data_IF_115943322084
#
_entry.id   IF_115943322084
#
_cell.length_a   1.000
_cell.length_b   1.000
_cell.length_c   1.000
_cell.angle_alpha   90.00
_cell.angle_beta   90.00
_cell.angle_gamma   90.00
#
_symmetry.space_group_name_H-M   'P 1'
#
loop_
_entity.id
_entity.type
_entity.pdbx_description
1 polymer ?
#
# COMPACT_ATOMS: atom_id res chain seq x y z
N UNK A 1 44.48 -82.00 11.90
CA UNK A 1 44.96 -80.67 12.44
C UNK A 1 43.64 -79.31 12.03
N UNK A 2 43.52 -78.48 13.27
CA UNK A 2 42.38 -77.68 12.94
C UNK A 2 42.51 -76.32 12.77
N UNK A 3 41.83 -76.13 11.61
CA UNK A 3 41.58 -74.77 11.21
C UNK A 3 40.49 -73.87 12.20
N UNK A 4 40.65 -73.12 13.07
CA UNK A 4 40.07 -71.95 14.06
C UNK A 4 39.88 -70.90 12.92
N UNK A 5 38.74 -71.18 12.08
CA UNK A 5 37.88 -69.99 11.43
C UNK A 5 37.30 -68.48 12.84
N UNK A 6 37.84 -67.12 12.59
CA UNK A 6 37.91 -65.96 13.38
C UNK A 6 36.76 -65.32 12.47
N UNK A 7 35.02 -65.68 12.99
CA UNK A 7 33.99 -65.03 12.23
C UNK A 7 34.39 -63.02 13.07
N UNK A 8 34.74 -62.70 12.02
CA UNK A 8 34.68 -61.07 12.55
C UNK A 8 33.39 -60.44 12.14
N UNK A 9 32.57 -60.03 13.27
CA UNK A 9 31.12 -59.74 12.77
C UNK A 9 31.12 -58.19 12.73
N UNK A 10 31.35 -57.32 11.61
CA UNK A 10 30.78 -56.12 11.18
C UNK A 10 29.91 -55.45 11.83
N UNK A 11 29.65 -54.66 12.83
CA UNK A 11 28.70 -54.16 13.27
C UNK A 11 28.51 -52.76 12.34
N UNK A 12 27.71 -52.92 11.00
CA UNK A 12 27.29 -51.63 10.43
C UNK A 12 26.23 -51.00 11.45
N UNK A 13 27.24 -49.45 12.00
CA UNK A 13 26.09 -48.51 12.38
C UNK A 13 25.61 -47.89 11.38
N UNK A 14 24.12 -47.93 11.49
CA UNK A 14 23.43 -47.50 10.63
C UNK A 14 23.81 -45.67 11.39
N UNK A 15 24.71 -44.81 10.90
CA UNK A 15 24.22 -43.82 11.24
C UNK A 15 22.83 -43.33 10.39
N UNK A 16 21.91 -43.07 11.15
CA UNK A 16 20.75 -42.14 10.64
C UNK A 16 21.76 -40.44 10.30
N UNK A 17 21.76 -40.46 9.12
CA UNK A 17 22.09 -39.13 9.18
C UNK A 17 20.52 -38.15 9.32
N UNK A 18 21.10 -37.18 10.61
CA UNK A 18 20.40 -36.82 11.20
C UNK A 18 20.17 -35.52 10.69
N UNK A 19 19.24 -35.10 9.46
CA UNK A 19 19.08 -33.89 8.69
C UNK A 19 19.39 -33.03 9.65
N UNK A 20 20.69 -32.60 9.62
CA UNK A 20 21.14 -31.33 10.07
C UNK A 20 20.55 -30.26 9.12
N UNK A 21 18.90 -29.92 9.12
CA UNK A 21 18.75 -28.45 8.34
C UNK A 21 19.80 -27.47 8.81
N UNK A 22 20.63 -27.33 7.69
CA UNK A 22 21.50 -26.33 8.26
C UNK A 22 20.94 -25.28 8.88
N UNK A 23 21.10 -24.29 9.85
CA UNK A 23 20.55 -23.53 10.38
C UNK A 23 21.16 -22.27 9.58
N UNK A 24 20.37 -22.33 7.91
CA UNK A 24 20.66 -21.18 7.43
C UNK A 24 20.58 -19.90 8.26
N UNK A 25 21.72 -19.65 8.99
CA UNK A 25 22.27 -18.75 9.17
C UNK A 25 21.05 -17.69 9.88
N UNK A 26 20.43 -17.59 10.99
CA UNK A 26 19.59 -17.10 11.45
C UNK A 26 20.68 -15.89 12.40
N UNK A 27 20.72 -14.87 11.35
CA UNK A 27 21.60 -13.73 11.74
C UNK A 27 21.13 -12.86 12.86
N UNK A 28 21.11 -11.97 13.27
CA UNK A 28 20.76 -10.96 14.14
C UNK A 28 19.72 -9.77 12.84
N UNK A 29 18.62 -9.27 13.08
CA UNK A 29 17.94 -8.03 12.37
C UNK A 29 18.91 -6.96 12.37
N UNK A 30 19.17 -6.23 11.35
CA UNK A 30 20.05 -5.14 11.67
C UNK A 30 19.24 -4.06 11.09
N UNK A 31 19.45 -2.84 11.45
CA UNK A 31 18.92 -1.74 11.15
C UNK A 31 18.85 -1.54 9.59
N UNK A 32 19.57 -2.20 8.57
CA UNK A 32 19.03 -1.73 7.69
C UNK A 32 18.15 -2.86 7.13
N UNK A 33 17.94 -4.32 7.96
CA UNK A 33 16.65 -4.85 7.58
C UNK A 33 15.22 -4.35 7.98
N UNK A 34 15.65 -3.56 9.21
CA UNK A 34 14.52 -3.04 9.47
C UNK A 34 14.12 -1.70 8.45
N UNK A 35 14.97 -1.03 7.89
CA UNK A 35 15.04 0.16 6.82
C UNK A 35 14.41 -0.08 5.29
N UNK A 36 14.92 -1.20 4.89
CA UNK A 36 14.59 -1.94 3.83
C UNK A 36 13.49 -2.77 3.50
N UNK A 37 12.67 -3.72 5.00
CA UNK A 37 11.65 -4.33 5.20
C UNK A 37 10.14 -3.97 4.47
N UNK A 38 9.76 -4.68 3.54
CA UNK A 38 8.93 -4.12 2.99
C UNK A 38 7.20 -4.11 3.83
N UNK A 39 6.45 -3.17 3.31
CA UNK A 39 5.22 -2.71 4.82
C UNK A 39 4.12 -3.47 4.00
N UNK A 40 3.27 -4.20 4.99
CA UNK A 40 2.07 -4.13 3.77
C UNK A 40 0.70 -3.59 5.07
N UNK A 41 0.31 -2.62 3.99
CA UNK A 41 -1.22 -2.19 4.29
C UNK A 41 -2.22 -3.23 5.17
N UNK A 42 -3.52 -2.99 5.68
CA UNK A 42 -4.20 -3.48 5.79
C UNK A 42 -4.64 -3.77 4.66
N UNK A 43 -5.48 -5.70 4.33
CA UNK A 43 -5.95 -6.43 3.48
C UNK A 43 -7.31 -6.08 3.27
N UNK A 44 -7.75 -5.70 2.18
CA UNK A 44 -9.28 -5.90 1.87
C UNK A 44 -9.45 -7.05 0.90
N UNK A 45 -10.44 -7.35 1.67
CA UNK A 45 -11.28 -8.55 0.99
C UNK A 45 -12.08 -8.37 0.31
N UNK A 46 -12.52 -9.56 -1.04
CA UNK A 46 -13.38 -9.20 -1.97
C UNK A 46 -14.90 -9.61 -1.30
N UNK A 47 -15.84 -9.21 -1.62
CA UNK A 47 -17.35 -9.92 -1.33
C UNK A 47 -17.44 -10.82 -1.26
N UNK A 48 -16.85 -11.85 -1.56
CA UNK A 48 -17.19 -13.38 -1.80
C UNK A 48 -15.88 -13.70 -1.65
N UNK A 49 -14.95 -13.38 -0.18
CA UNK A 49 -13.94 -13.32 0.10
C UNK A 49 -12.83 -14.39 -0.10
N UNK A 50 -12.98 -14.83 -1.11
CA UNK A 50 -12.03 -15.39 -2.06
C UNK A 50 -10.57 -14.60 -2.56
N UNK A 51 -10.40 -13.22 -2.74
CA UNK A 51 -9.42 -12.58 -2.87
C UNK A 51 -9.54 -11.38 -1.70
N UNK A 52 -7.90 -10.93 -1.66
CA UNK A 52 -7.68 -9.44 -0.93
C UNK A 52 -6.78 -8.69 -2.10
N UNK A 53 -6.70 -7.17 -1.50
CA UNK A 53 -5.82 -6.17 -2.33
C UNK A 53 -5.38 -6.12 -1.28
N UNK A 54 -4.49 -5.67 -0.72
CA UNK A 54 -3.16 -5.51 -0.10
C UNK A 54 -2.15 -4.12 -1.00
N UNK A 55 -2.21 -3.09 -0.03
CA UNK A 55 -0.91 -2.31 -0.68
C UNK A 55 0.40 -2.75 0.06
N UNK A 56 1.52 -3.06 -0.41
CA UNK A 56 2.71 -3.29 -0.34
C UNK A 56 3.39 -2.06 -0.76
N UNK A 57 4.16 -1.60 0.24
CA UNK A 57 5.27 -0.33 0.05
C UNK A 57 6.69 -0.96 0.23
N UNK A 58 7.40 -0.87 -0.83
CA UNK A 58 8.72 -0.98 -0.93
C UNK A 58 9.22 0.22 -0.31
N UNK A 59 10.18 0.59 0.61
CA UNK A 59 10.83 1.54 1.09
C UNK A 59 12.43 1.54 0.26
N UNK A 60 12.60 2.54 -0.22
CA UNK A 60 13.83 3.22 -0.12
C UNK A 60 14.67 4.35 1.10
N UNK A 61 15.87 4.81 0.54
CA UNK A 61 16.34 5.29 1.94
C UNK A 61 16.22 7.03 0.93
N UNK A 62 15.99 7.44 0.31
CA UNK A 62 14.75 8.65 -0.68
C UNK A 62 13.54 8.47 -0.48
N UNK A 63 12.70 9.03 0.48
CA UNK A 63 11.43 8.98 0.58
C UNK A 63 10.96 9.21 -1.04
N UNK A 64 11.24 9.85 -1.64
CA UNK A 64 10.84 10.05 -3.35
C UNK A 64 10.60 8.72 -3.73
N UNK A 65 11.69 7.69 -3.53
CA UNK A 65 11.86 6.34 -3.98
C UNK A 65 11.25 5.49 -3.40
N UNK A 66 10.15 5.42 -2.43
CA UNK A 66 9.75 4.77 -1.66
C UNK A 66 8.37 4.73 -2.26
N UNK A 67 7.77 3.36 -2.87
CA UNK A 67 6.51 3.32 -3.77
C UNK A 67 6.06 2.29 -3.18
N UNK A 68 4.36 2.57 -3.54
CA UNK A 68 3.14 1.14 -3.13
C UNK A 68 2.36 0.71 -3.65
N UNK A 69 2.40 -0.09 -4.01
CA UNK A 69 1.71 -0.95 -5.37
C UNK A 69 0.68 -2.01 -4.48
N UNK A 70 -0.57 -2.01 -5.58
CA UNK A 70 -1.99 -2.81 -5.20
C UNK A 70 -1.37 -4.55 -5.81
N UNK A 71 -1.22 -5.13 -4.77
CA UNK A 71 -1.29 -7.05 -5.32
C UNK A 71 -2.27 -7.62 -5.11
N UNK A 72 -2.95 -8.64 -5.53
CA UNK A 72 -3.92 -9.25 -5.32
C UNK A 72 -3.59 -10.81 -4.81
N UNK A 73 -3.92 -11.14 -3.72
CA UNK A 73 -4.13 -12.71 -2.85
C UNK A 73 -4.96 -13.09 -3.01
N UNK A 74 -4.43 -14.65 -3.28
CA UNK A 74 -5.74 -15.79 -2.68
C UNK A 74 -5.95 -15.86 -1.72
N UNK A 75 -7.05 -15.69 -1.19
CA UNK A 75 -7.43 -16.23 0.56
C UNK A 75 -7.04 -17.57 1.01
N UNK A 76 -6.98 -18.25 0.33
CA UNK A 76 -6.86 -19.60 0.27
C UNK A 76 -5.35 -20.28 0.30
N UNK A 77 -4.91 -19.20 -0.23
CA UNK A 77 -2.66 -19.11 -0.37
C UNK A 77 -2.50 -20.12 -1.47
N UNK A 78 -3.49 -21.07 -2.09
CA UNK A 78 -2.68 -21.73 -3.55
C UNK A 78 -2.60 -21.13 -4.72
N UNK A 79 -3.31 -19.73 -5.03
CA UNK A 79 -2.56 -18.69 -6.20
C UNK A 79 -1.51 -17.82 -5.93
N UNK A 80 -0.42 -18.14 -6.51
CA UNK A 80 0.95 -16.99 -6.12
C UNK A 80 0.14 -15.55 -6.41
N UNK A 81 0.61 -14.73 -5.28
CA UNK A 81 0.26 -13.15 -5.48
C UNK A 81 0.58 -12.57 -6.67
N UNK A 82 -0.45 -11.68 -7.14
CA UNK A 82 -0.18 -11.10 -8.57
C UNK A 82 -0.10 -9.43 -8.01
N UNK A 83 0.72 -8.73 -8.91
CA UNK A 83 0.82 -7.35 -8.50
C UNK A 83 -0.67 -6.66 -9.44
N UNK A 84 -0.96 -5.77 -9.27
CA UNK A 84 -2.15 -5.05 -9.87
C UNK A 84 -1.66 -3.86 -10.70
N UNK A 85 -0.47 -2.97 -9.81
CA UNK A 85 -0.49 -1.39 -10.23
C UNK A 85 1.18 -2.01 -10.49
N UNK A 86 2.08 -1.11 -10.84
CA UNK A 86 3.52 -1.01 -11.45
C UNK A 86 3.66 0.18 -11.76
N UNK A 87 3.60 1.23 -10.48
CA UNK A 87 3.51 2.69 -10.79
C UNK A 87 4.67 3.46 -9.81
N UNK A 88 5.50 4.80 -10.36
CA UNK A 88 6.43 5.22 -9.12
C UNK A 88 5.90 6.05 -8.55
N UNK A 89 4.43 5.79 -8.13
CA UNK A 89 3.83 6.66 -7.35
C UNK A 89 3.44 5.61 -6.23
N UNK A 90 3.02 5.86 -4.99
CA UNK A 90 2.14 5.58 -3.97
C UNK A 90 0.53 5.17 -4.05
N UNK A 91 0.00 3.95 -3.88
CA UNK A 91 -1.60 3.72 -3.99
C UNK A 91 -1.70 3.67 -2.94
N UNK A 92 -3.00 3.77 -2.26
CA UNK A 92 -3.57 3.28 -1.22
C UNK A 92 -4.98 3.34 -0.81
N UNK A 93 -5.94 3.18 0.13
CA UNK A 93 -7.07 3.37 0.59
C UNK A 93 -8.10 2.09 -0.58
N UNK A 94 -7.41 1.09 -0.42
CA UNK A 94 -8.41 0.37 -1.69
C UNK A 94 -9.52 0.12 -0.79
N UNK A 95 -10.34 0.11 -2.02
CA UNK A 95 -11.83 -0.65 -1.62
C UNK A 95 -12.27 -1.23 -3.05
N UNK A 96 -13.04 -2.58 -2.30
CA UNK A 96 -13.89 -3.33 -3.58
C UNK A 96 -15.45 -2.56 -3.41
N UNK A 97 -15.67 -2.68 -4.61
CA UNK A 97 -17.26 -2.42 -5.08
C UNK A 97 -18.02 -3.69 -4.67
N UNK A 98 -19.08 -3.35 -3.56
CA UNK A 98 -19.99 -4.19 -3.05
C UNK A 98 -20.38 -5.45 -4.30
N UNK A 99 -20.64 -5.47 -5.37
CA UNK A 99 -20.88 -6.19 -6.70
C UNK A 99 -19.32 -7.48 -6.76
N UNK A 100 -18.38 -6.70 -6.45
CA UNK A 100 -16.80 -7.63 -6.46
C UNK A 100 -16.26 -7.07 -7.62
N UNK A 101 -16.74 -6.54 -8.52
CA UNK A 101 -16.31 -6.33 -9.86
C UNK A 101 -15.24 -5.19 -10.14
N UNK A 102 -15.08 -4.15 -9.29
CA UNK A 102 -14.19 -3.39 -9.32
C UNK A 102 -13.38 -3.08 -7.80
N UNK A 103 -12.47 -2.00 -8.11
CA UNK A 103 -11.54 -1.66 -6.79
C UNK A 103 -11.80 0.07 -7.46
N UNK A 104 -11.85 0.28 -6.03
CA UNK A 104 -11.24 2.13 -6.20
C UNK A 104 -9.98 2.39 -5.45
N UNK A 105 -8.94 3.16 -5.54
CA UNK A 105 -8.37 3.37 -4.65
C UNK A 105 -7.83 5.21 -4.93
N UNK A 106 -6.80 5.37 -3.57
CA UNK A 106 -6.31 6.51 -3.99
C UNK A 106 -4.89 6.98 -4.85
N UNK A 107 -4.32 7.68 -5.70
CA UNK A 107 -3.09 7.49 -5.83
C UNK A 107 -2.87 8.85 -6.70
N UNK A 108 -1.59 9.26 -6.70
CA UNK A 108 -0.71 10.14 -7.59
C UNK A 108 -0.20 10.49 -8.51
N UNK A 109 -0.78 9.78 -9.57
CA UNK A 109 0.06 9.61 -10.58
C UNK A 109 0.14 10.86 -11.53
N UNK A 110 1.53 11.11 -11.48
CA UNK A 110 1.91 12.14 -12.52
C UNK A 110 1.11 13.27 -12.16
N UNK A 111 0.39 13.71 -11.18
CA UNK A 111 -0.44 15.02 -10.74
C UNK A 111 0.41 14.83 -8.97
N UNK A 112 0.11 16.34 -8.94
CA UNK A 112 0.46 17.03 -7.88
C UNK A 112 -0.12 16.71 -6.57
N UNK A 113 -1.18 15.62 -6.53
CA UNK A 113 -1.98 15.45 -5.47
C UNK A 113 -2.77 14.27 -5.64
N UNK A 114 -3.23 13.27 -4.77
CA UNK A 114 -3.58 12.38 -5.23
C UNK A 114 -5.23 12.67 -5.79
N UNK A 115 -5.58 11.71 -6.92
CA UNK A 115 -7.03 10.94 -6.94
C UNK A 115 -7.77 9.81 -6.97
N UNK A 116 -8.48 9.68 -7.46
CA UNK A 116 -9.64 8.22 -7.13
C UNK A 116 -9.31 7.40 -8.58
N UNK A 117 -8.97 6.66 -8.10
CA UNK A 117 -8.48 5.64 -9.71
C UNK A 117 -9.90 4.32 -9.00
N UNK A 118 -10.09 3.71 -10.54
CA UNK A 118 -11.11 2.72 -10.21
C UNK A 118 -10.38 1.80 -11.50
N UNK A 119 -10.47 0.66 -11.10
CA UNK A 119 -9.54 -0.70 -11.99
C UNK A 119 -10.59 -2.16 -11.96
N UNK A 120 -11.09 -2.53 -12.87
CA UNK A 120 -12.12 -3.24 -13.31
C UNK A 120 -11.26 -4.39 -12.97
N UNK A 121 -12.01 -5.69 -12.19
CA UNK A 121 -11.42 -6.65 -11.77
C UNK A 121 -11.36 -8.01 -12.97
N UNK A 122 -12.65 -7.44 -13.19
CA UNK A 122 -13.28 -8.92 -14.08
C UNK A 122 -12.20 -9.26 -15.54
N UNK A 123 -11.32 -8.12 -15.93
CA UNK A 123 -10.79 -8.42 -17.15
C UNK A 123 -9.64 -7.10 -16.87
N UNK A 124 -8.69 -7.87 -17.28
CA UNK A 124 -6.68 -7.08 -17.69
C UNK A 124 -7.61 -5.93 -18.32
N UNK A 125 -6.51 -4.47 -17.07
CA UNK A 125 -7.13 -3.14 -17.97
C UNK A 125 -6.31 -2.26 -17.06
N UNK A 126 -5.84 -0.97 -17.50
CA UNK A 126 -5.76 0.00 -16.80
C UNK A 126 -6.34 0.35 -15.82
N UNK A 127 -6.27 1.28 -14.73
CA UNK A 127 -6.84 1.88 -13.80
C UNK A 127 -7.47 3.31 -14.14
N UNK A 128 -8.76 3.67 -14.27
CA UNK A 128 -9.70 5.21 -15.11
C UNK A 128 -8.90 5.74 -14.09
N UNK A 129 -8.74 7.06 -14.05
CA UNK A 129 -9.23 8.18 -13.33
C UNK A 129 -10.74 8.85 -13.29
N UNK A 130 -10.98 8.97 -11.42
CA UNK A 130 -12.26 9.46 -11.91
C UNK A 130 -12.69 10.75 -11.15
N UNK A 131 -11.50 11.15 -10.50
CA UNK A 131 -11.61 12.61 -9.72
C UNK A 131 -10.07 13.71 -10.57
N UNK A 132 -10.65 14.62 -10.83
CA UNK A 132 -9.20 15.55 -10.71
C UNK A 132 -9.46 16.91 -10.37
N UNK A 133 -9.47 16.89 -8.68
CA UNK A 133 -9.62 18.29 -8.53
C UNK A 133 -8.59 18.65 -7.65
N UNK A 134 -8.02 20.14 -7.69
CA UNK A 134 -7.28 20.68 -7.56
C UNK A 134 -6.78 20.64 -6.11
N UNK A 135 -7.66 19.92 -5.14
CA UNK A 135 -6.86 19.81 -3.80
C UNK A 135 -7.06 18.52 -3.77
N UNK A 136 -7.50 17.45 -4.52
CA UNK A 136 -7.24 16.23 -4.39
C UNK A 136 -8.29 15.49 -4.08
N UNK A 137 -8.64 14.10 -4.26
CA UNK A 137 -9.12 13.12 -3.23
C UNK A 137 -8.82 11.67 -2.87
N UNK A 138 -9.24 11.66 -1.86
CA UNK A 138 -8.99 10.29 -1.26
C UNK A 138 -9.59 9.37 -0.28
N UNK A 139 -9.49 7.95 -0.02
CA UNK A 139 -10.50 7.72 0.62
C UNK A 139 -11.63 7.04 0.00
N UNK A 140 -11.55 6.87 -1.08
CA UNK A 140 -13.12 6.36 -1.69
C UNK A 140 -13.90 5.47 -0.67
N UNK A 141 -15.26 5.11 -0.73
CA UNK A 141 -15.87 4.68 -0.38
C UNK A 141 -16.93 4.28 -1.28
N UNK A 142 -17.78 3.06 -2.00
CA UNK A 142 -18.75 2.56 -2.63
C UNK A 142 -19.69 3.08 -2.30
N UNK A 143 -21.15 2.74 -2.62
CA UNK A 143 -22.26 2.85 -2.56
C UNK A 143 -22.48 2.03 -2.29
N UNK A 144 -24.16 0.91 -1.65
CA UNK A 144 -24.13 -0.11 -1.47
C UNK A 144 -24.98 -0.76 -2.91
N UNK A 145 -24.72 0.09 -3.53
CA UNK A 145 -25.43 -0.40 -5.14
C UNK A 145 -24.43 -0.41 -6.29
N UNK A 146 -23.05 -0.05 -5.90
CA UNK A 146 -21.67 0.44 -6.62
C UNK A 146 -22.15 1.21 -7.96
N UNK A 147 -22.59 2.09 -7.69
CA UNK A 147 -23.06 2.70 -8.80
C UNK A 147 -22.42 4.25 -8.37
N UNK A 148 -21.71 4.48 -7.74
CA UNK A 148 -21.22 6.36 -6.36
C UNK A 148 -20.08 5.73 -5.97
N UNK A 149 -19.44 6.74 -5.89
CA UNK A 149 -17.98 6.27 -4.88
C UNK A 149 -18.29 8.45 -3.74
N UNK A 150 -18.16 7.67 -2.69
CA UNK A 150 -17.84 8.99 -1.75
C UNK A 150 -16.21 9.05 -1.47
N UNK A 151 -15.88 10.33 -1.70
CA UNK A 151 -14.24 10.21 -1.09
C UNK A 151 -14.06 11.73 -0.39
N UNK A 152 -12.95 11.21 0.41
CA UNK A 152 -12.16 12.52 1.08
C UNK A 152 -11.83 13.63 0.27
N UNK A 153 -11.91 14.79 0.65
CA UNK A 153 -11.28 16.11 -0.27
C UNK A 153 -10.83 17.21 0.56
N UNK A 154 -9.35 17.89 0.85
CA UNK A 154 -8.82 18.94 1.38
C UNK A 154 -9.58 19.85 0.96
N UNK A 155 -10.63 20.86 1.42
CA UNK A 155 -10.45 22.28 1.29
C UNK A 155 -10.60 23.45 1.97
N UNK A 156 -9.90 24.23 1.33
CA UNK A 156 -10.04 25.76 1.64
C UNK A 156 -11.15 26.21 2.71
N UNK A 157 -10.57 26.66 3.81
CA UNK A 157 -12.13 27.36 4.55
C UNK A 157 -13.06 28.53 3.49
N UNK A 158 -14.43 27.97 3.64
CA UNK A 158 -15.41 28.62 2.43
C UNK A 158 -15.29 28.63 1.43
N UNK A 159 -14.15 27.95 0.89
CA UNK A 159 -14.32 27.03 -0.59
C UNK A 159 -14.76 25.94 -1.16
N UNK A 160 -16.31 26.03 -1.68
CA UNK A 160 -16.95 25.05 -1.78
C UNK A 160 -17.05 23.80 -2.99
N UNK A 161 -16.59 24.63 -4.27
CA UNK A 161 -16.29 24.66 -5.30
C UNK A 161 -14.84 24.10 -5.70
N UNK A 162 -14.84 23.22 -6.86
CA UNK A 162 -13.30 22.88 -7.19
C UNK A 162 -12.41 24.03 -7.85
N UNK A 163 -13.32 24.81 -8.60
CA UNK A 163 -12.33 26.39 -9.28
C UNK A 163 -12.59 27.34 -8.16
N UNK A 164 -13.01 27.62 -7.03
CA UNK A 164 -12.54 28.02 -6.07
C UNK A 164 -11.21 27.69 -4.96
N UNK A 165 -11.26 26.56 -5.06
CA UNK A 165 -10.18 25.39 -4.77
C UNK A 165 -8.37 25.75 -5.56
N UNK A 166 -9.22 25.45 -6.69
CA UNK A 166 -7.80 25.94 -7.83
C UNK A 166 -7.30 27.18 -7.02
N UNK A 167 -8.35 28.07 -7.66
CA UNK A 167 -8.22 29.69 -7.41
C UNK A 167 -6.72 30.10 -6.16
N UNK A 168 -7.44 29.71 -4.91
CA UNK A 168 -6.92 29.56 -3.70
C UNK A 168 -5.58 28.92 -3.81
N UNK A 169 -5.63 27.78 -4.23
CA UNK A 169 -4.22 26.99 -4.18
C UNK A 169 -3.55 28.16 -5.16
N UNK A 170 -3.51 28.02 -6.38
CA UNK A 170 -2.39 29.19 -6.97
C UNK A 170 -2.32 30.94 -6.06
N UNK A 171 -3.66 31.20 -6.23
CA UNK A 171 -3.15 32.75 -5.20
C UNK A 171 -1.95 32.49 -3.64
N UNK A 172 -1.82 30.95 -3.03
CA UNK A 172 -1.19 31.04 -1.80
C UNK A 172 0.27 30.58 -2.50
N UNK A 173 0.27 29.68 -3.74
CA UNK A 173 1.34 29.44 -4.69
C UNK A 173 2.16 30.73 -4.81
N UNK A 174 1.47 31.48 -5.52
CA UNK A 174 1.97 33.21 -5.91
C UNK A 174 2.42 34.07 -5.46
N UNK A 175 2.17 34.12 -3.75
CA UNK A 175 2.54 34.77 -2.71
C UNK A 175 4.19 34.92 -2.66
N UNK A 176 4.21 36.22 -2.36
CA UNK A 176 5.61 36.60 -2.63
C UNK A 176 6.12 36.35 -0.82
N UNK A 177 5.70 35.90 0.39
CA UNK A 177 5.86 35.46 1.47
C UNK A 177 5.78 33.87 1.90
N UNK A 178 6.54 33.32 2.43
CA UNK A 178 6.63 32.08 2.96
C UNK A 178 6.12 32.16 4.78
N UNK A 179 4.90 32.88 4.85
CA UNK A 179 4.37 32.97 6.41
C UNK A 179 2.85 32.38 6.64
N UNK A 180 3.03 31.78 7.57
CA UNK A 180 1.58 31.22 7.86
C UNK A 180 0.95 32.21 9.12
N UNK A 181 0.02 32.67 10.10
CA UNK A 181 -0.73 33.22 10.87
C UNK A 181 -1.44 31.98 11.31
N UNK A 182 -1.82 31.77 12.36
CA UNK A 182 -2.59 31.28 13.31
C UNK A 182 -3.24 31.97 14.33
N UNK A 183 -4.79 30.94 14.72
CA UNK A 183 -5.41 31.93 15.40
C UNK A 183 -5.91 30.84 16.61
N UNK A 184 -5.14 29.44 16.09
CA UNK A 184 -5.53 28.69 17.34
C UNK A 184 -4.64 27.77 17.42
N UNK A 185 -4.30 27.02 18.78
CA UNK A 185 -3.33 26.56 19.27
C UNK A 185 -3.83 24.83 19.19
N UNK A 186 -3.24 23.72 19.18
CA UNK A 186 -2.06 23.80 18.67
C UNK A 186 -1.85 24.19 17.28
N UNK A 187 -0.11 24.54 16.98
CA UNK A 187 -0.07 25.18 15.25
C UNK A 187 0.74 23.86 15.04
N UNK A 188 1.05 23.39 15.31
CA UNK A 188 1.91 22.01 15.01
C UNK A 188 1.30 20.54 15.81
N UNK A 189 1.08 19.33 14.66
CA UNK A 189 0.81 18.67 14.91
C UNK A 189 2.12 17.08 14.71
N UNK A 190 2.66 17.08 15.52
CA UNK A 190 4.03 16.03 15.08
C UNK A 190 5.16 16.82 15.09
N UNK A 191 5.34 16.69 13.76
CA UNK A 191 6.39 17.56 12.91
C UNK A 191 5.80 18.14 11.89
N UNK A 192 4.19 17.87 11.53
CA UNK A 192 4.28 18.89 10.40
C UNK A 192 3.29 19.85 11.47
N UNK A 193 3.44 21.35 10.66
CA UNK A 193 2.99 22.50 10.71
C UNK A 193 1.39 22.12 9.97
N UNK A 194 0.50 22.63 10.91
CA UNK A 194 -1.13 22.66 10.61
C UNK A 194 -1.26 23.27 9.29
N UNK A 195 -2.05 22.92 8.16
CA UNK A 195 -3.11 23.54 7.28
C UNK A 195 -4.08 24.10 8.18
N UNK A 196 -4.78 25.07 7.31
CA UNK A 196 -6.00 25.56 6.97
C UNK A 196 -7.05 24.48 6.69
N UNK A 197 -6.57 23.46 5.78
CA UNK A 197 -7.47 22.82 5.27
C UNK A 197 -8.49 22.39 5.82
N UNK A 198 -9.54 22.11 5.38
CA UNK A 198 -10.71 21.17 6.13
C UNK A 198 -11.11 20.14 4.99
N UNK A 199 -11.19 18.45 6.04
CA UNK A 199 -11.73 17.46 5.46
C UNK A 199 -13.54 17.36 4.89
N UNK A 200 -13.78 17.63 3.60
CA UNK A 200 -15.06 17.17 3.00
C UNK A 200 -15.26 16.12 2.53
N UNK A 201 -16.49 15.38 2.43
CA UNK A 201 -16.69 14.35 1.98
C UNK A 201 -18.00 14.19 0.63
#
# INVERSE_FOLDING_TARGET
MRNAAILAALLLGSFAAADTHADEGLRPVTHEDLWTMRRLATPVTSPDGEWAVVAVTEPAYKEEETVSDLWLVAVDGKTEPRRLTATNDSEDGVQWSPDGMRIAFSAKRGDDVSQIYVMDMTMPGEAQKITSLATGATRPKWSPDSKRIAFESRVYPGKLTDEENAAEKKAREERDYNATAYDIFPIRQWNRWRDDLQTHV
#
